data_IF_817952913895
#
_entry.id   IF_817952913895
#
_cell.length_a   1.000
_cell.length_b   1.000
_cell.length_c   1.000
_cell.angle_alpha   90.00
_cell.angle_beta   90.00
_cell.angle_gamma   90.00
#
_symmetry.space_group_name_H-M   'P 1'
#
loop_
_entity.id
_entity.type
_entity.pdbx_description
1 polymer ?
#
# COMPACT_ATOMS: atom_id res chain seq x y z
N UNK A 1 -2.74 -6.32 2.93
CA UNK A 1 -2.82 -5.71 4.37
C UNK A 1 -3.77 -5.13 5.29
N UNK A 2 -3.80 -3.69 4.86
CA UNK A 2 -4.45 -2.69 5.21
C UNK A 2 -5.54 -2.91 5.28
N UNK A 3 -6.18 -3.02 4.08
CA UNK A 3 -7.51 -3.53 3.70
C UNK A 3 -7.82 -4.97 4.28
N UNK A 4 -7.03 -5.96 4.44
CA UNK A 4 -7.57 -7.08 5.59
C UNK A 4 -8.02 -6.51 6.16
N UNK A 5 -7.06 -5.74 7.16
CA UNK A 5 -7.31 -5.09 8.70
C UNK A 5 -8.73 -4.27 8.62
N UNK A 6 -9.09 -3.52 7.65
CA UNK A 6 -10.32 -2.91 7.92
C UNK A 6 -11.54 -3.81 7.17
N UNK A 7 -11.05 -5.04 6.34
CA UNK A 7 -12.22 -6.19 6.50
C UNK A 7 -12.74 -6.59 7.72
N UNK A 8 -11.68 -6.92 8.73
CA UNK A 8 -11.22 -7.34 10.07
C UNK A 8 -12.16 -6.44 11.30
N UNK A 9 -12.04 -5.13 10.74
CA UNK A 9 -12.48 -4.00 11.94
C UNK A 9 -14.48 -4.22 11.19
N UNK A 10 -14.78 -4.09 9.99
CA UNK A 10 -16.22 -4.57 9.34
C UNK A 10 -16.78 -5.41 10.38
N UNK A 11 -15.98 -6.99 10.10
CA UNK A 11 -16.69 -8.18 10.94
C UNK A 11 -16.72 -7.77 12.31
N UNK A 12 -15.35 -7.04 13.22
CA UNK A 12 -16.02 -6.91 14.47
C UNK A 12 -16.67 -6.26 15.02
N UNK A 13 -17.44 -4.91 14.21
CA UNK A 13 -18.64 -3.99 14.25
C UNK A 13 -17.83 -2.96 15.17
N UNK A 14 -16.15 -2.67 14.83
CA UNK A 14 -15.63 -1.75 15.87
C UNK A 14 -16.22 -0.50 15.37
N UNK A 15 -16.81 0.90 16.30
CA UNK A 15 -17.41 1.79 16.74
C UNK A 15 -15.51 2.84 16.11
N UNK A 16 -15.98 3.65 15.15
CA UNK A 16 -14.83 4.34 14.68
C UNK A 16 -15.10 5.26 14.97
N UNK A 17 -15.82 5.52 16.10
CA UNK A 17 -16.51 7.03 16.77
C UNK A 17 -16.06 7.01 18.53
N UNK A 18 -15.58 5.29 18.69
CA UNK A 18 -15.36 5.54 20.33
C UNK A 18 -14.35 6.34 20.57
N UNK A 19 -14.39 6.40 21.96
CA UNK A 19 -12.97 7.49 22.85
C UNK A 19 -11.92 6.28 22.80
N UNK A 20 -12.21 5.35 22.78
CA UNK A 20 -11.08 3.89 22.88
C UNK A 20 -10.88 2.91 22.07
N UNK A 21 -11.09 3.67 20.47
CA UNK A 21 -10.70 3.15 19.19
C UNK A 21 -9.49 2.79 19.33
N UNK A 22 -8.36 3.36 19.52
CA UNK A 22 -6.53 3.10 19.28
C UNK A 22 -6.87 1.68 20.15
N UNK A 23 -7.46 1.80 21.36
CA UNK A 23 -7.17 0.52 22.35
C UNK A 23 -7.65 -0.88 21.64
N UNK A 24 -8.95 -0.42 21.02
CA UNK A 24 -10.06 -1.91 20.40
C UNK A 24 -9.08 -2.23 19.43
N UNK A 25 -8.55 -1.38 18.31
CA UNK A 25 -7.70 -1.63 17.05
C UNK A 25 -6.39 -2.31 17.40
N UNK A 26 -5.78 -1.60 18.29
CA UNK A 26 -4.72 -2.80 19.23
C UNK A 26 -5.31 -4.08 18.94
N UNK A 27 -6.10 -4.38 19.95
CA UNK A 27 -6.59 -5.56 20.12
C UNK A 27 -7.27 -6.22 19.52
N UNK A 28 -8.07 -5.73 18.44
CA UNK A 28 -8.05 -6.53 17.07
C UNK A 28 -7.26 -6.87 16.46
N UNK A 29 -6.14 -6.25 15.88
CA UNK A 29 -5.15 -6.86 15.07
C UNK A 29 -4.39 -7.16 15.88
N UNK A 30 -3.95 -7.53 17.40
CA UNK A 30 -3.26 -8.30 17.54
C UNK A 30 -3.43 -10.05 18.12
N UNK A 31 -5.28 -9.62 17.38
CA UNK A 31 -5.90 -11.16 17.37
C UNK A 31 -5.81 -11.71 15.78
N UNK A 32 -5.67 -10.80 15.31
CA UNK A 32 -6.12 -11.41 14.10
C UNK A 32 -4.66 -11.60 13.23
N UNK A 33 -4.67 -12.91 12.34
CA UNK A 33 -4.12 -13.51 11.76
C UNK A 33 -3.86 -12.83 9.84
N UNK A 34 -2.84 -12.15 9.18
CA UNK A 34 -3.30 -11.84 8.52
C UNK A 34 -1.29 -12.42 7.66
N UNK A 35 -2.01 -12.92 6.48
CA UNK A 35 -0.69 -13.03 6.01
C UNK A 35 -0.83 -13.91 4.67
N UNK A 36 -0.12 -13.75 3.65
CA UNK A 36 0.27 -14.34 2.47
C UNK A 36 0.19 -15.68 1.95
N UNK A 37 -0.72 -16.44 1.11
CA UNK A 37 -0.58 -17.70 0.58
C UNK A 37 -0.17 -17.49 -0.81
N UNK A 38 0.53 -17.26 -0.95
CA UNK A 38 0.82 -17.13 -2.69
C UNK A 38 0.69 -16.04 -3.45
N UNK A 39 -0.21 -15.74 -3.90
CA UNK A 39 -0.46 -14.79 -4.15
C UNK A 39 -2.10 -14.31 -3.64
N UNK A 40 -2.77 -14.85 -3.17
CA UNK A 40 -3.86 -15.00 -2.17
C UNK A 40 -3.25 -14.48 -0.81
N UNK A 41 -4.27 -13.44 -0.45
CA UNK A 41 -3.73 -12.38 1.44
C UNK A 41 -5.50 -12.81 1.97
N UNK A 42 -4.82 -13.86 3.00
CA UNK A 42 -5.72 -14.54 4.28
C UNK A 42 -5.68 -13.88 5.50
N UNK A 43 -7.02 -13.72 5.75
CA UNK A 43 -7.28 -13.13 7.65
C UNK A 43 -8.19 -14.48 8.06
N UNK A 44 -7.26 -14.73 9.17
CA UNK A 44 -8.03 -15.30 9.97
C UNK A 44 -8.14 -16.61 9.36
N UNK A 45 -7.13 -17.38 8.11
CA UNK A 45 -7.88 -18.67 7.50
C UNK A 45 -8.69 -18.72 6.60
N UNK A 46 -9.03 -17.76 6.27
CA UNK A 46 -10.29 -17.15 4.99
C UNK A 46 -9.77 -16.32 3.92
N UNK A 47 -9.66 -16.56 2.73
CA UNK A 47 -9.24 -15.82 1.78
C UNK A 47 -10.10 -14.87 1.06
N UNK A 48 -9.20 -13.45 1.00
CA UNK A 48 -10.33 -12.26 1.06
C UNK A 48 -9.49 -11.38 0.14
N UNK A 49 -8.85 -12.43 -1.10
CA UNK A 49 -8.23 -11.35 -1.88
C UNK A 49 -9.17 -10.76 -2.98
N UNK A 50 -10.30 -10.94 -3.12
CA UNK A 50 -11.19 -10.37 -3.59
C UNK A 50 -12.47 -9.50 -3.29
N UNK A 51 -12.32 -9.43 -2.10
CA UNK A 51 -12.79 -8.65 -1.10
C UNK A 51 -12.35 -7.59 -0.94
N UNK A 52 -11.08 -7.74 -0.50
CA UNK A 52 -10.28 -6.20 -0.39
C UNK A 52 -9.84 -5.46 -1.47
N UNK A 53 -10.73 -5.87 -2.66
CA UNK A 53 -10.82 -4.90 -3.55
C UNK A 53 -12.01 -3.66 -3.94
N UNK A 54 -13.02 -4.01 -2.80
CA UNK A 54 -14.26 -3.08 -2.80
C UNK A 54 -13.76 -1.59 -2.77
N UNK A 55 -14.64 -0.97 -2.92
CA UNK A 55 -14.47 0.38 -2.81
C UNK A 55 -14.45 0.94 -1.68
N UNK A 56 -15.57 0.46 -0.76
CA UNK A 56 -15.30 0.78 0.65
C UNK A 56 -14.27 0.00 1.91
N UNK A 57 -13.82 -0.80 1.45
CA UNK A 57 -12.73 -1.72 1.61
C UNK A 57 -11.49 -0.69 1.38
N UNK A 58 -11.49 0.06 0.71
CA UNK A 58 -10.30 1.03 -0.22
C UNK A 58 -10.36 2.37 0.83
N UNK A 59 -11.35 2.45 0.95
CA UNK A 59 -11.71 3.90 1.64
C UNK A 59 -11.41 3.53 3.39
N UNK A 60 -12.09 2.91 3.71
CA UNK A 60 -12.28 2.48 5.21
C UNK A 60 -10.14 2.18 5.47
N UNK A 61 -9.96 1.51 4.65
CA UNK A 61 -8.39 0.98 5.13
C UNK A 61 -7.55 2.79 4.87
N UNK A 62 -7.95 3.10 4.21
CA UNK A 62 -7.26 4.93 3.83
C UNK A 62 -7.43 5.30 5.37
N UNK A 63 -8.80 5.35 5.86
CA UNK A 63 -8.95 6.19 7.27
C UNK A 63 -8.43 5.42 8.27
N UNK A 64 -8.35 4.37 8.21
CA UNK A 64 -7.64 3.79 9.43
C UNK A 64 -6.27 3.68 9.23
N UNK A 65 -5.62 3.74 8.04
CA UNK A 65 -4.25 4.01 7.97
C UNK A 65 -3.95 5.47 8.35
N UNK A 66 -4.65 6.32 9.27
CA UNK A 66 -4.05 7.41 9.76
C UNK A 66 -4.19 7.13 11.32
N UNK A 67 -4.07 6.17 11.88
CA UNK A 67 -4.55 5.69 13.21
C UNK A 67 -3.04 5.07 13.42
N UNK A 68 -2.24 5.22 14.81
CA UNK A 68 -1.17 4.92 15.22
C UNK A 68 -1.31 3.30 15.44
N UNK A 69 -2.16 3.14 16.13
CA UNK A 69 -2.27 1.54 16.27
C UNK A 69 -2.11 0.45 15.10
N UNK A 70 -3.18 1.49 14.16
CA UNK A 70 -3.12 0.30 12.50
C UNK A 70 -1.49 0.55 12.14
N UNK A 71 -0.87 1.97 11.94
CA UNK A 71 0.27 2.00 11.55
C UNK A 71 1.50 1.00 12.05
N UNK A 72 1.46 0.95 13.44
CA UNK A 72 2.81 0.39 14.02
C UNK A 72 2.56 -1.33 13.71
N UNK A 73 1.41 -1.81 13.66
CA UNK A 73 0.67 -3.48 13.74
C UNK A 73 1.33 -3.50 12.35
N UNK A 74 0.78 -2.87 11.21
CA UNK A 74 0.71 -2.99 9.48
C UNK A 74 2.32 -2.84 9.63
N UNK A 75 3.50 -1.96 10.07
CA UNK A 75 5.01 -1.85 9.82
C UNK A 75 5.66 -3.21 10.13
N UNK A 76 5.24 -3.26 11.38
CA UNK A 76 5.58 -4.54 11.98
C UNK A 76 5.36 -6.21 11.31
N UNK A 77 4.47 -5.84 11.25
CA UNK A 77 4.42 -7.37 10.12
C UNK A 77 4.86 -7.12 8.94
N UNK A 78 4.86 -5.89 7.91
CA UNK A 78 5.73 -5.76 6.91
C UNK A 78 7.14 -6.31 6.39
N UNK A 79 7.49 -5.35 7.91
CA UNK A 79 8.80 -5.82 8.53
C UNK A 79 9.86 -7.08 8.72
N UNK A 80 8.41 -8.22 9.50
CA UNK A 80 8.72 -9.72 9.74
C UNK A 80 8.97 -10.32 8.36
N UNK A 81 7.49 -9.31 7.23
CA UNK A 81 7.90 -10.60 5.97
C UNK A 81 8.82 -9.88 4.78
N UNK A 82 9.62 -9.08 5.48
CA UNK A 82 10.85 -8.68 4.39
C UNK A 82 12.31 -9.05 5.26
N UNK A 83 12.61 -9.62 6.50
CA UNK A 83 13.46 -9.62 7.40
C UNK A 83 14.39 -10.82 6.71
N UNK A 84 14.19 -11.78 5.92
CA UNK A 84 15.16 -12.14 5.16
C UNK A 84 15.31 -11.85 3.57
N UNK A 85 14.94 -10.64 3.33
CA UNK A 85 15.37 -10.44 1.86
C UNK A 85 14.23 -10.47 0.23
N UNK A 86 14.49 -10.73 -0.51
CA UNK A 86 13.87 -11.32 -1.98
C UNK A 86 12.41 -10.80 -1.69
N UNK A 87 11.88 -9.64 -1.54
CA UNK A 87 10.61 -9.17 -1.39
C UNK A 87 10.79 -8.20 -2.42
N UNK A 88 9.23 -7.88 -3.37
CA UNK A 88 9.25 -6.39 -3.48
C UNK A 88 7.76 -6.50 -2.94
N UNK A 89 7.97 -5.12 -2.00
CA UNK A 89 6.70 -4.48 -1.54
C UNK A 89 6.44 -3.11 -1.97
N UNK A 90 4.91 -2.73 -2.55
CA UNK A 90 4.06 -1.85 -2.59
C UNK A 90 3.11 -1.14 -1.26
N UNK A 91 3.53 0.29 -1.31
CA UNK A 91 2.49 1.22 -0.10
C UNK A 91 3.01 2.60 -0.32
N UNK A 92 2.51 3.11 0.31
CA UNK A 92 2.35 4.52 0.59
C UNK A 92 3.59 5.20 1.59
N UNK A 93 4.19 4.19 2.08
CA UNK A 93 5.46 4.87 3.48
C UNK A 93 6.73 3.43 3.33
N UNK A 94 6.59 2.51 2.71
CA UNK A 94 7.70 1.51 2.18
C UNK A 94 8.91 2.26 2.34
N UNK A 95 9.08 2.65 1.39
CA UNK A 95 10.83 3.48 1.63
C UNK A 95 11.45 4.36 2.18
N UNK A 96 9.83 5.00 3.17
CA UNK A 96 10.64 5.88 3.65
C UNK A 96 10.25 5.69 5.54
N UNK A 97 9.90 4.51 6.33
CA UNK A 97 8.89 4.30 7.32
C UNK A 97 9.12 2.40 7.34
N UNK A 98 9.14 1.97 6.89
CA UNK A 98 8.80 0.08 6.49
C UNK A 98 10.51 0.25 6.61
N UNK A 99 10.91 0.54 5.17
CA UNK A 99 12.17 -0.23 4.62
C UNK A 99 12.89 1.01 4.26
N UNK A 100 13.36 2.02 5.21
CA UNK A 100 14.71 3.24 4.73
C UNK A 100 15.83 2.85 4.49
N UNK A 101 16.15 1.27 4.61
CA UNK A 101 17.91 1.09 4.03
C UNK A 101 17.41 0.13 2.85
N UNK A 102 15.68 -0.36 2.07
CA UNK A 102 15.76 -0.79 1.26
C UNK A 102 17.10 -0.44 0.17
N UNK A 103 17.74 -1.55 -0.90
CA UNK A 103 18.23 -1.28 -1.67
C UNK A 103 17.82 -0.97 -3.09
N UNK A 104 16.94 -0.54 -3.44
CA UNK A 104 15.85 -0.22 -4.26
C UNK A 104 14.40 0.35 -3.88
N UNK A 105 14.80 1.89 -4.34
CA UNK A 105 13.30 2.39 -3.56
C UNK A 105 12.71 2.90 -5.26
N UNK A 106 11.63 2.84 -5.86
CA UNK A 106 10.99 3.36 -6.30
C UNK A 106 9.74 3.97 -6.48
N UNK A 107 9.44 5.50 -6.66
CA UNK A 107 8.04 6.47 -6.44
C UNK A 107 7.16 6.79 -7.46
N UNK A 108 6.74 5.78 -7.86
CA UNK A 108 5.83 5.51 -8.85
C UNK A 108 5.01 6.82 -8.51
N UNK A 109 5.00 7.70 -9.62
CA UNK A 109 3.80 8.98 -9.63
C UNK A 109 3.11 8.88 -11.27
N UNK A 110 2.13 9.32 -11.27
CA UNK A 110 1.33 9.61 -12.29
C UNK A 110 -0.03 10.47 -11.91
N UNK A 111 -0.59 11.20 -13.77
CA UNK A 111 -1.29 12.46 -12.98
C UNK A 111 -2.95 11.58 -12.49
N UNK A 112 -3.57 12.43 -11.83
CA UNK A 112 -4.46 12.15 -10.92
C UNK A 112 -5.89 11.58 -11.86
N UNK A 113 -5.99 12.30 -13.09
CA UNK A 113 -7.47 11.89 -14.18
C UNK A 113 -6.54 10.49 -14.77
N UNK A 114 -5.32 10.44 -15.19
CA UNK A 114 -4.57 8.98 -15.85
C UNK A 114 -5.46 8.35 -14.56
N UNK A 115 -4.47 8.13 -13.43
CA UNK A 115 -4.97 7.08 -12.33
C UNK A 115 -6.25 6.90 -11.76
N UNK A 116 -7.30 7.95 -12.19
CA UNK A 116 -8.63 8.19 -11.94
C UNK A 116 -9.04 7.25 -13.19
N UNK A 117 -8.72 7.44 -14.52
CA UNK A 117 -9.39 6.75 -15.56
C UNK A 117 -8.77 4.88 -15.68
N UNK A 118 -7.29 4.90 -15.61
CA UNK A 118 -7.51 3.89 -14.85
C UNK A 118 -7.98 2.67 -13.76
N UNK A 119 -8.49 3.11 -12.76
CA UNK A 119 -9.41 2.38 -11.80
C UNK A 119 -10.69 2.64 -12.04
N UNK A 120 -11.24 3.17 -12.66
CA UNK A 120 -12.67 3.72 -13.62
C UNK A 120 -12.81 2.48 -14.17
N UNK A 121 -11.92 2.26 -15.50
CA UNK A 121 -11.89 1.22 -16.19
C UNK A 121 -11.59 -0.22 -15.31
N UNK A 122 -10.63 -0.84 -14.39
CA UNK A 122 -10.88 -1.42 -13.57
C UNK A 122 -12.02 -2.16 -12.92
N UNK A 123 -12.91 -0.54 -12.19
CA UNK A 123 -13.89 -0.98 -11.87
C UNK A 123 -15.37 -1.55 -12.69
N UNK A 124 -15.23 -0.96 -13.84
CA UNK A 124 -16.29 -1.25 -14.71
C UNK A 124 -15.63 -3.00 -14.84
N UNK A 125 -14.98 -3.13 -15.31
CA UNK A 125 -14.19 -4.47 -15.80
C UNK A 125 -14.83 -5.65 -14.37
N UNK A 126 -15.25 -5.21 -13.42
CA UNK A 126 -15.67 -5.82 -12.25
C UNK A 126 -16.85 -5.98 -12.13
N UNK A 127 -17.34 -4.97 -12.83
CA UNK A 127 -19.58 -4.58 -12.95
C UNK A 127 -19.36 -3.91 -11.87
N UNK A 128 -18.36 -3.23 -11.03
CA UNK A 128 -18.69 -2.06 -9.53
C UNK A 128 -19.48 -0.89 -10.02
N UNK A 129 -20.95 -0.48 -9.99
CA UNK A 129 -21.34 0.26 -10.08
C UNK A 129 -20.24 1.53 -9.52
N UNK A 130 -20.14 2.33 -10.69
CA UNK A 130 -19.70 3.90 -10.15
C UNK A 130 -19.24 4.85 -11.78
N UNK A 131 -19.31 6.47 -11.54
CA UNK A 131 -18.38 7.19 -12.38
C UNK A 131 -17.12 7.25 -12.11
N UNK A 132 -16.67 7.86 -13.61
CA UNK A 132 -15.76 8.65 -13.20
C UNK A 132 -14.96 9.91 -12.69
N UNK A 133 -16.04 10.63 -12.62
CA UNK A 133 -16.36 12.01 -11.19
C UNK A 133 -16.24 11.47 -9.96
N UNK A 134 -16.80 10.26 -9.20
CA UNK A 134 -16.69 9.50 -8.34
C UNK A 134 -15.23 9.25 -8.04
N UNK A 135 -14.61 8.51 -9.01
CA UNK A 135 -13.31 8.00 -8.94
C UNK A 135 -12.01 8.80 -8.73
N UNK A 136 -12.41 9.95 -9.21
CA UNK A 136 -11.74 11.10 -9.62
C UNK A 136 -11.76 11.66 -8.41
N UNK A 137 -12.54 11.98 -7.81
CA UNK A 137 -12.85 12.43 -6.46
C UNK A 137 -12.31 11.81 -5.40
N UNK A 138 -12.87 10.09 -5.03
CA UNK A 138 -11.89 9.36 -4.25
C UNK A 138 -10.58 9.56 -3.98
N UNK A 139 -10.07 9.64 -5.57
CA UNK A 139 -8.79 9.51 -5.52
C UNK A 139 -7.63 11.01 -4.87
N UNK A 140 -8.36 11.96 -5.09
CA UNK A 140 -7.98 13.15 -4.80
C UNK A 140 -7.91 13.50 -3.21
N UNK A 141 -9.29 12.67 -2.54
CA UNK A 141 -9.31 13.13 -1.20
C UNK A 141 -8.55 11.91 -0.49
N UNK A 142 -8.27 11.19 -1.09
CA UNK A 142 -7.01 9.93 -0.77
C UNK A 142 -6.02 10.48 -0.64
N UNK A 143 -5.70 11.22 -1.76
CA UNK A 143 -4.07 11.63 -1.78
C UNK A 143 -4.12 13.22 -1.19
N UNK A 144 -5.09 13.85 -0.55
CA UNK A 144 -4.80 14.81 0.40
C UNK A 144 -4.73 14.16 1.95
N UNK A 145 -5.32 13.18 1.94
CA UNK A 145 -5.32 12.26 3.52
C UNK A 145 -4.03 11.32 3.72
N UNK A 146 -3.40 11.05 2.46
CA UNK A 146 -2.23 9.86 2.35
C UNK A 146 -0.84 11.33 2.65
N UNK A 147 -1.40 12.21 2.03
CA UNK A 147 0.09 13.41 2.19
C UNK A 147 -0.14 14.09 3.43
N UNK A 148 -1.57 14.77 4.19
CA UNK A 148 -1.66 15.32 4.92
C UNK A 148 -1.42 14.69 6.49
N UNK A 149 -1.28 13.25 6.63
CA UNK A 149 -1.49 12.50 7.73
C UNK A 149 0.41 12.90 8.64
N UNK A 150 0.05 12.97 9.76
CA UNK A 150 1.03 13.09 10.59
C UNK A 150 1.93 11.96 10.61
N UNK A 151 1.85 10.80 10.84
CA UNK A 151 2.48 9.45 10.70
C UNK A 151 2.64 9.17 9.31
N UNK A 152 3.85 8.90 8.85
CA UNK A 152 4.62 8.28 7.76
C UNK A 152 3.62 8.93 7.02
N UNK A 153 3.58 10.37 6.23
CA UNK A 153 2.58 10.95 5.05
C UNK A 153 3.33 10.28 3.84
N UNK A 154 2.68 10.08 2.67
CA UNK A 154 3.18 9.71 1.60
C UNK A 154 3.79 10.83 0.78
N UNK A 155 5.27 10.48 0.86
CA UNK A 155 6.42 11.27 -0.08
C UNK A 155 7.76 10.48 -0.46
N UNK A 156 8.17 10.88 -1.05
CA UNK A 156 9.12 9.63 -1.87
C UNK A 156 10.23 10.08 -0.56
N UNK A 157 10.72 8.94 -0.58
CA UNK A 157 12.25 8.85 0.07
C UNK A 157 13.44 9.76 -1.13
N UNK A 158 14.40 10.20 -0.17
CA UNK A 158 15.57 10.98 -0.83
C UNK A 158 16.05 10.13 -1.98
N UNK A 159 16.29 9.29 -1.61
CA UNK A 159 17.39 8.09 -2.36
C UNK A 159 16.33 7.34 -3.81
N UNK A 160 14.97 7.27 -3.57
CA UNK A 160 14.50 6.78 -4.46
C UNK A 160 14.54 7.26 -5.95
N UNK A 161 14.47 6.51 -7.09
CA UNK A 161 14.23 6.81 -8.42
C UNK A 161 12.45 7.08 -8.42
N UNK A 162 12.35 8.39 -8.97
CA UNK A 162 10.80 8.95 -9.59
C UNK A 162 11.05 8.26 -10.99
N UNK A 163 9.38 7.69 -10.98
CA UNK A 163 9.00 6.70 -12.44
C UNK A 163 7.64 7.97 -12.65
N UNK A 164 7.79 8.94 -13.46
CA UNK A 164 6.20 9.21 -14.17
C UNK A 164 5.85 8.23 -14.85
N UNK A 165 4.90 7.83 -14.54
CA UNK A 165 4.03 6.67 -15.05
C UNK A 165 2.22 6.92 -15.61
N UNK A 166 3.03 8.46 -16.36
CA UNK A 166 1.47 8.83 -16.91
C UNK A 166 0.98 8.37 -18.03
N UNK A 167 1.91 8.53 -18.77
CA UNK A 167 2.04 8.01 -20.28
C UNK A 167 2.92 6.47 -20.24
N UNK A 168 2.82 5.63 -19.06
CA UNK A 168 4.03 4.14 -19.23
C UNK A 168 2.31 3.26 -18.77
N UNK A 169 2.79 2.03 -19.70
CA UNK A 169 1.99 0.53 -19.31
C UNK A 169 2.26 0.31 -18.25
N UNK A 170 1.96 -0.78 -17.69
CA UNK A 170 2.52 -1.43 -16.51
C UNK A 170 3.66 -2.08 -17.17
N UNK A 171 4.18 -3.38 -18.33
CA UNK A 171 5.22 -3.22 -18.72
C UNK A 171 6.39 -2.79 -19.28
N UNK A 172 5.87 -1.46 -19.39
CA UNK A 172 6.68 -0.25 -19.47
C UNK A 172 7.44 -0.10 -17.97
N UNK A 173 6.45 -0.01 -17.23
CA UNK A 173 7.03 0.65 -16.00
C UNK A 173 7.95 -0.49 -15.00
N UNK A 174 7.46 -1.70 -15.35
CA UNK A 174 8.43 -2.84 -15.15
C UNK A 174 9.74 -3.10 -15.56
N UNK A 175 10.07 -2.61 -16.91
CA UNK A 175 11.04 -2.93 -17.57
C UNK A 175 11.84 -1.30 -17.53
N UNK A 176 11.48 -0.53 -17.03
CA UNK A 176 12.19 0.96 -16.30
C UNK A 176 13.01 0.56 -14.96
N UNK A 177 12.04 0.19 -13.82
CA UNK A 177 12.25 -0.20 -12.43
C UNK A 177 13.57 -1.19 -12.90
N UNK A 178 13.49 -2.50 -13.66
CA UNK A 178 14.29 -3.75 -13.97
C UNK A 178 15.81 -3.03 -14.52
N UNK A 179 15.43 -1.80 -15.87
CA UNK A 179 16.59 -1.25 -16.46
C UNK A 179 17.77 -0.34 -15.06
N UNK A 180 17.12 -0.02 -14.37
CA UNK A 180 17.26 0.73 -12.70
C UNK A 180 18.23 0.01 -11.91
N UNK A 181 17.56 -0.89 -11.60
CA UNK A 181 18.03 -2.49 -11.00
C UNK A 181 19.31 -2.74 -11.25
N UNK A 182 19.66 -3.21 -12.93
CA UNK A 182 21.14 -3.99 -13.51
C UNK A 182 21.79 -2.86 -13.62
N UNK A 183 21.47 -1.38 -13.76
CA UNK A 183 22.59 -0.51 -14.02
C UNK A 183 22.96 0.06 -12.01
N UNK A 184 22.25 -0.04 -11.37
CA UNK A 184 22.57 0.08 -9.87
C UNK A 184 23.23 -1.35 -9.31
N UNK A 185 22.82 -2.61 -9.28
CA UNK A 185 23.75 -3.74 -8.97
C UNK A 185 24.84 -3.86 -9.32
N UNK A 186 25.39 -3.51 -11.19
CA UNK A 186 26.66 -2.75 -11.96
C UNK A 186 27.60 -2.05 -11.21
N UNK A 187 26.99 -1.37 -10.65
CA UNK A 187 28.07 -0.04 -10.18
C UNK A 187 28.75 -0.20 -7.84
N UNK A 188 27.67 -1.30 -7.74
CA UNK A 188 27.48 -2.18 -6.32
C UNK A 188 28.63 -3.16 -5.94
N UNK A 189 28.64 -3.92 -6.98
CA UNK A 189 29.85 -4.48 -7.43
C UNK A 189 31.47 -4.67 -7.29
N UNK A 190 31.86 -3.27 -7.19
CA UNK A 190 32.62 -2.45 -7.32
C UNK A 190 33.88 -2.34 -6.40
N UNK A 191 32.99 -2.29 -4.64
CA UNK A 191 33.57 -1.79 -3.74
C UNK A 191 33.01 -2.87 -2.40
N UNK A 192 33.68 -4.00 -2.52
CA UNK A 192 33.49 -4.68 -0.95
C UNK A 192 34.62 -6.34 -1.78
N UNK A 193 36.00 -5.82 -1.93
CA UNK A 193 37.28 -7.49 -1.66
C UNK A 193 38.20 -6.55 -0.94
N UNK A 194 38.27 -6.55 -0.21
CA UNK A 194 39.05 -7.04 1.28
C UNK A 194 38.75 -7.32 2.33
#
# INVERSE_FOLDING_TARGET
MYRAAAIKALETKLDLQSGDLEARLKQMLDRAQIHFDGQRIMLDGRDVSREISAPAISDLASRLSTLAAVRTHMRDLQRRMGEHGGVVMEGRDIGTAVFPDAEFKFFLDADVEVRARRRYVELAAKRVPTTFNEVLQQLRERDVRDRGRALAPLKRADDAVLIDCTNLDADQVVNEMKSRIVAGGSAGKGLKRN
#
